data_IF_759452875541
#
_entry.id   IF_759452875541
#
_cell.length_a   1.000
_cell.length_b   1.000
_cell.length_c   1.000
_cell.angle_alpha   90.00
_cell.angle_beta   90.00
_cell.angle_gamma   90.00
#
_symmetry.space_group_name_H-M   'P 1'
#
loop_
_entity.id
_entity.type
_entity.pdbx_description
1 polymer ?
#
# COMPACT_ATOMS: atom_id res chain seq x y z
N UNK A 1 -8.37 12.45 -3.10
CA UNK A 1 -7.75 11.26 -3.08
C UNK A 1 -7.13 11.28 -5.34
N UNK A 2 -8.39 11.24 -5.92
CA UNK A 2 -8.49 11.47 -7.01
C UNK A 2 -7.79 12.79 -7.44
N UNK A 3 -6.50 12.25 -8.40
CA UNK A 3 -5.60 13.43 -8.79
C UNK A 3 -4.98 13.99 -7.57
N UNK A 4 -4.44 13.61 -6.56
CA UNK A 4 -3.33 13.75 -5.56
C UNK A 4 -1.77 12.92 -6.49
N UNK A 5 -0.84 13.75 -6.49
CA UNK A 5 -0.23 13.05 -7.20
C UNK A 5 1.05 12.64 -6.50
N UNK A 6 0.59 12.96 -4.91
CA UNK A 6 1.61 11.95 -3.54
C UNK A 6 0.65 11.17 -2.83
N UNK A 7 -0.30 10.94 -3.03
CA UNK A 7 -0.78 9.95 -2.75
C UNK A 7 -1.58 9.24 -3.49
N UNK A 8 -1.08 8.00 -4.19
CA UNK A 8 -1.78 7.69 -5.60
C UNK A 8 -2.51 6.45 -5.58
N UNK A 9 -4.01 6.63 -5.56
CA UNK A 9 -4.80 5.00 -5.81
C UNK A 9 -4.32 4.44 -7.15
N UNK A 10 -3.55 2.70 -7.13
CA UNK A 10 -2.93 2.49 -8.43
C UNK A 10 -4.35 2.18 -8.89
N UNK A 11 -4.53 2.82 -10.25
CA UNK A 11 -5.73 2.05 -11.33
C UNK A 11 -5.08 2.18 -12.61
N UNK A 12 -5.12 1.64 -13.76
CA UNK A 12 -4.66 1.95 -15.08
C UNK A 12 -4.24 3.20 -15.58
N UNK A 13 -5.06 3.96 -15.05
CA UNK A 13 -4.64 5.26 -15.72
C UNK A 13 -4.15 6.37 -14.61
N UNK A 14 -3.84 6.04 -13.90
CA UNK A 14 -3.29 6.54 -12.26
C UNK A 14 -1.83 7.48 -13.22
N UNK A 15 -1.47 8.03 -12.87
CA UNK A 15 0.06 9.02 -13.21
C UNK A 15 1.30 8.19 -12.49
N UNK A 16 1.28 7.04 -12.27
CA UNK A 16 2.65 6.46 -11.92
C UNK A 16 3.56 6.07 -13.19
N UNK A 17 5.19 6.52 -12.35
CA UNK A 17 5.97 6.77 -13.31
C UNK A 17 7.31 5.99 -12.03
N UNK A 18 8.10 5.41 -12.71
CA UNK A 18 9.10 4.62 -11.83
C UNK A 18 10.05 6.02 -11.35
N UNK A 19 10.16 6.83 -11.75
CA UNK A 19 10.93 8.23 -11.44
C UNK A 19 10.49 8.61 -10.13
N UNK A 20 8.75 8.77 -9.90
CA UNK A 20 7.90 8.87 -9.00
C UNK A 20 7.89 8.44 -7.42
N UNK A 21 7.22 6.75 -8.16
CA UNK A 21 6.95 5.85 -7.46
C UNK A 21 7.90 4.85 -7.25
N UNK A 22 8.47 4.42 -7.81
CA UNK A 22 9.81 3.23 -8.18
C UNK A 22 8.74 2.15 -8.76
N UNK A 23 9.91 1.01 -9.26
CA UNK A 23 9.25 0.28 -10.17
C UNK A 23 8.33 -0.96 -10.00
N UNK A 24 8.02 -1.12 -7.78
CA UNK A 24 7.31 -2.07 -7.97
C UNK A 24 5.60 -1.29 -7.76
N UNK A 25 5.65 -0.09 -8.18
CA UNK A 25 4.46 0.92 -7.61
C UNK A 25 3.73 0.70 -9.45
N UNK A 26 5.08 1.35 -10.00
CA UNK A 26 4.89 1.03 -11.84
C UNK A 26 4.46 -0.53 -12.33
N UNK A 27 4.92 -1.70 -12.01
CA UNK A 27 4.75 -2.88 -12.17
C UNK A 27 3.05 -3.37 -11.61
N UNK A 28 2.93 -3.05 -10.55
CA UNK A 28 1.05 -2.98 -9.72
C UNK A 28 0.13 -2.57 -11.02
N UNK A 29 0.89 -1.39 -11.18
CA UNK A 29 -0.42 -0.15 -12.58
C UNK A 29 -0.32 -1.46 -13.84
N UNK A 30 1.17 -1.95 -13.86
CA UNK A 30 1.55 -2.39 -15.15
C UNK A 30 -0.26 -3.83 -15.54
N UNK A 31 0.23 -4.65 -14.15
CA UNK A 31 -0.32 -5.76 -13.71
C UNK A 31 -2.06 -5.37 -13.79
N UNK A 32 -2.54 -4.14 -13.51
CA UNK A 32 -3.86 -3.80 -13.42
C UNK A 32 -4.22 -2.93 -14.64
N UNK A 33 -3.51 -2.92 -15.63
CA UNK A 33 -3.68 -2.62 -17.22
C UNK A 33 -3.86 -3.90 -18.34
N UNK A 34 -3.18 -4.72 -17.55
CA UNK A 34 -3.60 -6.55 -17.98
C UNK A 34 -4.84 -6.77 -17.11
N UNK A 35 -5.62 -6.36 -16.97
CA UNK A 35 -6.82 -6.80 -15.73
C UNK A 35 -6.47 -8.32 -14.92
N UNK A 36 -5.09 -8.37 -14.48
CA UNK A 36 -4.96 -9.22 -13.82
C UNK A 36 -5.51 -8.77 -12.17
N UNK A 37 -5.75 -9.97 -11.15
CA UNK A 37 -6.22 -9.15 -9.53
C UNK A 37 -5.19 -9.04 -9.36
N UNK A 38 -4.83 -7.35 -9.07
CA UNK A 38 -4.12 -6.85 -7.96
C UNK A 38 -4.63 -6.67 -6.96
N UNK A 39 -3.87 -6.73 -5.39
CA UNK A 39 -4.15 -6.00 -4.47
C UNK A 39 -4.93 -4.48 -4.55
N UNK A 40 -5.99 -3.85 -3.66
CA UNK A 40 -5.81 -2.31 -3.98
C UNK A 40 -4.73 -2.42 -3.60
N UNK A 41 -4.35 -0.73 -3.85
CA UNK A 41 -2.80 -0.15 -3.50
C UNK A 41 -3.40 1.24 -3.76
N UNK A 42 -2.53 1.86 -2.56
CA UNK A 42 -2.23 3.56 -2.69
C UNK A 42 -0.23 3.49 -2.68
N UNK A 43 -0.32 3.98 -3.38
CA UNK A 43 0.94 4.38 -3.89
C UNK A 43 1.73 5.56 -3.58
N UNK A 44 2.53 5.58 -2.14
CA UNK A 44 2.86 7.32 -2.12
C UNK A 44 4.52 7.32 -3.07
N UNK A 45 4.14 8.92 -3.13
CA UNK A 45 5.48 9.46 -4.27
C UNK A 45 6.89 9.30 -3.59
N UNK A 46 8.10 9.40 -3.83
CA UNK A 46 9.23 10.04 -3.43
C UNK A 46 9.19 11.07 -2.29
N UNK A 47 8.52 11.71 -3.25
CA UNK A 47 8.07 13.66 -2.12
C UNK A 47 7.45 13.49 -1.50
N UNK A 48 6.41 12.39 -1.17
CA UNK A 48 5.41 12.30 -0.11
C UNK A 48 6.52 11.46 1.16
N UNK A 49 7.29 10.49 0.66
CA UNK A 49 8.31 9.92 1.45
C UNK A 49 9.33 11.20 2.17
N UNK A 50 9.47 11.80 1.53
CA UNK A 50 10.74 12.80 1.94
C UNK A 50 9.78 13.57 2.76
N UNK A 51 8.54 14.35 2.14
CA UNK A 51 7.73 15.01 3.21
C UNK A 51 7.43 14.32 4.52
N UNK A 52 7.47 13.27 5.02
CA UNK A 52 6.77 12.10 5.96
C UNK A 52 7.95 12.16 7.06
N UNK A 53 10.13 11.95 6.37
CA UNK A 53 10.89 12.26 7.12
C UNK A 53 11.25 13.36 7.46
N UNK A 54 10.49 14.49 6.80
CA UNK A 54 10.43 16.12 7.40
C UNK A 54 9.56 15.99 8.32
N UNK A 55 8.64 15.40 8.53
CA UNK A 55 7.47 15.62 10.04
C UNK A 55 6.06 15.94 8.92
N UNK A 56 6.23 16.05 8.11
CA UNK A 56 4.48 15.90 7.32
C UNK A 56 4.26 14.85 6.58
N UNK A 57 3.02 14.88 7.52
CA UNK A 57 2.37 13.77 7.22
C UNK A 57 1.13 13.92 6.10
N UNK A 58 1.21 13.01 5.31
CA UNK A 58 -0.57 13.02 3.98
C UNK A 58 -1.56 13.24 5.42
N UNK A 59 -2.56 13.02 3.90
CA UNK A 59 -4.39 12.88 4.76
C UNK A 59 -4.05 11.65 5.05
N UNK A 60 -4.08 10.74 5.61
CA UNK A 60 -4.28 9.51 6.07
C UNK A 60 -5.38 8.67 6.03
N UNK A 61 -6.22 9.78 6.82
CA UNK A 61 -7.81 9.16 6.15
C UNK A 61 -8.15 8.97 5.39
N UNK A 62 -7.83 9.81 4.22
CA UNK A 62 -8.11 9.78 2.48
C UNK A 62 -7.02 8.27 2.10
N UNK A 63 -6.33 8.30 2.94
CA UNK A 63 -5.51 7.35 2.46
C UNK A 63 -6.33 5.43 2.82
N UNK A 64 -6.92 5.19 3.96
CA UNK A 64 -7.33 4.86 4.65
C UNK A 64 -8.72 4.23 4.26
N UNK A 65 -9.61 5.01 3.55
CA UNK A 65 -10.72 5.24 3.00
C UNK A 65 -10.84 4.77 1.61
N UNK A 66 -9.38 4.50 0.79
CA UNK A 66 -9.11 3.64 -0.07
C UNK A 66 -9.50 2.00 0.31
N UNK A 67 -9.36 1.50 2.07
CA UNK A 67 -9.14 0.18 1.31
C UNK A 67 -10.49 0.17 2.85
N UNK A 68 -10.99 -1.63 2.09
CA UNK A 68 -12.43 -1.76 3.07
C UNK A 68 -11.52 -1.35 4.67
N UNK A 69 -13.02 -1.25 5.27
CA UNK A 69 -12.80 -0.94 6.81
C UNK A 69 -11.68 -1.71 7.92
N UNK A 70 -12.03 -2.76 7.73
CA UNK A 70 -11.59 -4.05 8.44
C UNK A 70 -10.31 -4.55 7.51
N UNK A 71 -9.31 -4.24 6.32
CA UNK A 71 -8.27 -4.83 6.07
C UNK A 71 -7.03 -4.87 7.08
N UNK A 72 -6.66 -5.89 7.11
CA UNK A 72 -4.97 -5.64 7.07
C UNK A 72 -4.22 -5.07 5.74
N UNK A 73 -3.59 -3.91 6.07
CA UNK A 73 -2.53 -3.90 5.47
C UNK A 73 -1.13 -4.10 5.42
N UNK A 74 -0.25 -3.90 4.07
CA UNK A 74 1.14 -4.35 4.41
C UNK A 74 1.38 -2.72 3.52
N UNK A 75 2.46 -2.76 4.31
CA UNK A 75 3.64 -1.72 3.59
C UNK A 75 5.05 -2.30 2.80
N UNK A 76 5.39 -1.40 1.86
CA UNK A 76 6.39 -2.15 1.32
C UNK A 76 7.14 -1.50 0.32
N UNK A 77 8.52 -1.17 0.42
CA UNK A 77 8.77 -0.37 -0.01
C UNK A 77 8.69 -0.51 -1.73
N UNK A 78 8.81 0.35 -2.87
CA UNK A 78 9.01 0.60 -4.03
C UNK A 78 10.26 2.09 -4.35
N UNK A 79 11.18 1.50 -4.44
CA UNK A 79 12.75 2.52 -3.84
C UNK A 79 12.40 2.88 -5.21
N UNK A 80 13.41 4.10 -5.43
CA UNK A 80 14.49 4.73 -6.58
C UNK A 80 15.35 3.59 -7.21
N UNK A 81 16.12 3.31 -6.10
CA UNK A 81 17.11 2.45 -6.44
C UNK A 81 16.93 1.58 -6.23
N UNK A 82 16.75 0.20 -7.27
CA UNK A 82 16.05 -1.14 -6.88
C UNK A 82 17.53 -1.83 -6.20
N UNK A 83 18.56 -1.57 -6.02
CA UNK A 83 19.74 -2.30 -5.20
C UNK A 83 19.78 -1.92 -3.56
N UNK A 84 18.99 -0.91 -3.43
CA UNK A 84 18.45 0.20 -2.19
C UNK A 84 17.62 -1.46 -1.31
N UNK A 85 18.59 -1.96 -0.33
CA UNK A 85 18.71 -2.79 0.69
C UNK A 85 17.91 -2.47 2.12
N UNK A 86 17.18 -0.97 1.60
CA UNK A 86 15.89 -0.20 2.85
C UNK A 86 15.16 -1.46 3.27
N UNK A 87 14.25 -1.04 4.06
CA UNK A 87 13.68 -1.64 5.20
C UNK A 87 12.68 -3.12 4.39
N UNK A 88 12.48 -4.41 4.85
CA UNK A 88 11.56 -5.22 4.35
C UNK A 88 10.04 -4.13 4.17
N UNK A 89 9.37 -5.46 3.70
CA UNK A 89 7.40 -5.22 3.98
C UNK A 89 7.46 -5.47 5.33
N UNK A 90 6.45 -4.77 5.92
CA UNK A 90 5.71 -5.01 6.80
C UNK A 90 4.33 -5.55 6.56
N UNK A 91 4.01 -6.53 7.20
CA UNK A 91 2.50 -7.28 6.66
C UNK A 91 1.61 -7.42 7.98
N UNK A 92 0.14 -7.26 7.92
CA UNK A 92 -0.50 -7.53 8.85
C UNK A 92 -1.13 -6.03 9.65
N UNK A 93 -0.16 -5.05 9.08
CA UNK A 93 -0.72 -3.69 9.63
C UNK A 93 -2.47 -3.49 10.42
N UNK A 94 -2.49 -3.55 11.09
CA UNK A 94 -4.00 -3.17 11.91
C UNK A 94 -4.89 -4.44 12.29
N UNK A 95 -3.79 -5.31 12.38
CA UNK A 95 -4.32 -6.86 13.30
C UNK A 95 -4.27 -6.43 14.95
N UNK A 96 -5.50 -7.17 15.85
CA UNK A 96 -5.28 -6.76 17.25
C UNK A 96 -6.56 -7.60 17.47
N UNK A 97 -6.75 -7.95 18.50
CA UNK A 97 -7.67 -9.19 19.70
C UNK A 97 -9.09 -8.74 18.16
N UNK A 98 -9.70 -7.83 18.01
CA UNK A 98 -10.83 -8.17 17.97
C UNK A 98 -11.08 -8.75 15.79
N UNK A 99 -9.32 -7.98 15.76
CA UNK A 99 -9.84 -8.61 14.12
C UNK A 99 -9.38 -10.08 14.47
N UNK A 100 -8.40 -10.65 15.11
CA UNK A 100 -7.99 -11.90 15.35
C UNK A 100 -9.16 -12.69 15.44
N UNK A 101 -10.10 -12.42 16.05
CA UNK A 101 -11.42 -13.32 16.86
C UNK A 101 -12.30 -13.18 15.57
N UNK A 102 -12.66 -12.03 14.89
CA UNK A 102 -13.29 -12.02 13.22
C UNK A 102 -12.38 -13.15 12.24
N UNK A 103 -11.56 -12.89 12.10
CA UNK A 103 -10.60 -14.19 11.46
C UNK A 103 -10.67 -15.53 11.91
N UNK A 104 -10.62 -15.49 12.85
CA UNK A 104 -10.62 -17.09 13.61
C UNK A 104 -12.23 -17.35 13.05
N UNK A 105 -13.10 -16.92 13.22
CA UNK A 105 -14.71 -17.35 12.66
C UNK A 105 -14.89 -17.68 11.49
N UNK A 106 -13.86 -16.79 10.26
CA UNK A 106 -13.98 -16.99 9.00
C UNK A 106 -13.09 -18.20 8.15
N UNK A 107 -12.22 -18.19 9.06
CA UNK A 107 -10.54 -18.45 8.30
C UNK A 107 -10.14 -20.17 9.27
N UNK A 108 -10.97 -20.20 10.55
CA UNK A 108 -10.41 -20.80 11.80
C UNK A 108 -9.01 -20.57 12.48
N UNK A 109 -8.61 -21.28 13.88
CA UNK A 109 -8.03 -20.33 14.67
C UNK A 109 -6.35 -20.76 14.07
N UNK A 110 -6.26 -21.60 13.58
CA UNK A 110 -4.75 -22.16 12.82
C UNK A 110 -4.74 -21.20 11.72
N UNK A 111 -5.45 -20.77 10.97
CA UNK A 111 -5.44 -19.79 9.69
C UNK A 111 -4.61 -18.40 10.59
N UNK A 112 -6.06 -18.26 11.08
CA UNK A 112 -5.49 -16.86 12.12
C UNK A 112 -4.56 -16.60 12.96
N UNK A 113 -3.96 -17.68 13.17
CA UNK A 113 -2.64 -17.59 14.11
C UNK A 113 -1.21 -17.49 13.68
N UNK A 114 -1.19 -17.68 12.57
CA UNK A 114 0.02 -17.89 11.19
C UNK A 114 0.59 -16.38 10.81
#
# INVERSE_FOLDING_TARGET
MQNNPNTTLVTSVAPLTTATHGGRAKCLQRLVRLDLPVPRTVALSFAAVHDIASGHLPDLEAILQQFPQNALLCVRPSSEDPDWGGPSAILNIGMNNGRYEALCGTLGTDAASA
#
